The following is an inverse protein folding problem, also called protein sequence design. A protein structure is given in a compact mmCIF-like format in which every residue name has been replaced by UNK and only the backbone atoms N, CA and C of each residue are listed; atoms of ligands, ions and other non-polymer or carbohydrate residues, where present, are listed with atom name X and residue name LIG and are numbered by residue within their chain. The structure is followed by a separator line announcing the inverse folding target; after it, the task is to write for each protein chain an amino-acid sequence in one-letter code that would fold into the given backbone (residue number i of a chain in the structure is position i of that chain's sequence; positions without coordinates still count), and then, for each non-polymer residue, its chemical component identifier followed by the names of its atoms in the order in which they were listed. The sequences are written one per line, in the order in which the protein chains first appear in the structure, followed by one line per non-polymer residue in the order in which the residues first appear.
data_IF_295758260321
#
_entry.id   IF_295758260321
#
_cell.length_a   1.000
_cell.length_b   1.000
_cell.length_c   1.000
_cell.angle_alpha   90.00
_cell.angle_beta   90.00
_cell.angle_gamma   90.00
#
_symmetry.space_group_name_H-M   'P 1'
#
loop_
_entity.id
_entity.type
_entity.pdbx_description
1 polymer ?
#
# COMPACT_ATOMS: atom_id res chain seq x y z
N UNK A 1 -21.27 25.35 10.48
CA UNK A 1 -21.26 24.45 9.04
C UNK A 1 -19.85 23.78 8.56
N UNK A 2 -20.25 22.18 8.90
CA UNK A 2 -19.57 21.16 8.61
C UNK A 2 -19.15 20.99 7.02
N UNK A 3 -18.28 21.55 6.10
CA UNK A 3 -17.81 21.05 5.11
C UNK A 3 -17.05 19.06 5.52
N UNK A 4 -18.74 18.88 4.18
CA UNK A 4 -17.94 17.50 4.11
C UNK A 4 -16.78 16.99 3.84
N UNK A 5 -15.37 16.60 4.25
CA UNK A 5 -14.62 16.22 2.97
C UNK A 5 -15.14 15.06 2.15
N UNK A 6 -14.95 14.97 1.17
CA UNK A 6 -15.13 13.86 0.43
C UNK A 6 -15.02 12.58 0.89
N UNK A 7 -15.77 11.47 1.09
CA UNK A 7 -14.98 10.64 1.79
C UNK A 7 -14.23 9.50 0.27
N UNK A 8 -12.88 9.48 1.27
CA UNK A 8 -11.86 8.73 0.29
C UNK A 8 -11.80 7.57 0.17
N UNK A 9 -12.01 7.37 -1.55
CA UNK A 9 -12.39 5.94 -2.30
C UNK A 9 -11.68 4.72 -1.51
N UNK A 10 -10.28 4.91 -1.11
CA UNK A 10 -9.41 4.06 -0.70
C UNK A 10 -10.47 3.55 0.95
N UNK A 11 -10.75 4.53 1.64
CA UNK A 11 -11.09 4.11 2.86
C UNK A 11 -12.15 3.22 2.90
N UNK A 12 -13.15 3.73 1.80
CA UNK A 12 -14.32 2.90 1.66
C UNK A 12 -14.37 1.24 1.28
N UNK A 13 -12.98 1.42 0.09
CA UNK A 13 -12.19 0.07 -0.21
C UNK A 13 -12.07 -1.01 0.89
N UNK A 14 -11.41 -0.41 1.55
CA UNK A 14 -10.58 -0.51 2.72
C UNK A 14 -11.99 -1.37 3.95
N UNK A 15 -12.86 -0.68 4.06
CA UNK A 15 -14.04 -1.45 4.71
C UNK A 15 -14.90 -2.10 4.93
N UNK A 16 -15.05 -2.80 3.33
CA UNK A 16 -15.78 -3.40 2.93
C UNK A 16 -15.42 -5.05 3.05
N UNK A 17 -13.87 -5.26 2.79
CA UNK A 17 -13.10 -6.21 2.77
C UNK A 17 -12.28 -6.70 4.57
N UNK A 18 -12.77 -5.88 5.05
CA UNK A 18 -12.47 -6.17 6.78
C UNK A 18 -13.67 -7.19 7.51
N UNK A 19 -14.83 -6.79 7.40
CA UNK A 19 -15.78 -6.89 7.74
C UNK A 19 -16.16 -8.76 7.25
N UNK A 20 -15.72 -9.11 6.35
CA UNK A 20 -15.91 -10.25 5.76
C UNK A 20 -14.71 -11.36 6.73
N UNK A 21 -13.15 -10.50 6.82
CA UNK A 21 -12.30 -11.37 7.08
C UNK A 21 -12.21 -12.14 9.12
N UNK A 22 -12.78 -10.88 9.62
CA UNK A 22 -13.28 -10.77 11.10
C UNK A 22 -13.83 -12.32 11.26
N UNK A 23 -15.17 -12.17 10.36
CA UNK A 23 -16.00 -13.54 10.53
C UNK A 23 -15.84 -14.68 9.94
N UNK A 24 -15.40 -14.59 9.44
CA UNK A 24 -14.33 -16.08 9.02
C UNK A 24 -13.56 -16.25 9.62
N UNK A 25 -12.63 -15.28 10.20
CA UNK A 25 -11.51 -16.25 11.38
C UNK A 25 -12.24 -16.87 12.34
N UNK A 26 -13.43 -16.10 12.98
CA UNK A 26 -14.16 -16.78 13.73
C UNK A 26 -14.87 -18.03 13.74
N UNK A 27 -15.11 -18.51 12.29
CA UNK A 27 -15.98 -19.34 11.98
C UNK A 27 -14.69 -20.56 12.04
N UNK A 28 -13.57 -19.95 11.70
CA UNK A 28 -12.54 -21.10 11.37
C UNK A 28 -11.96 -21.72 12.65
N UNK A 29 -12.17 -20.62 13.74
CA UNK A 29 -11.87 -20.91 14.98
C UNK A 29 -12.72 -21.80 15.76
N UNK A 30 -14.36 -22.25 15.28
CA UNK A 30 -14.95 -23.01 15.90
C UNK A 30 -14.65 -24.48 15.37
N UNK A 31 -14.10 -24.11 13.80
CA UNK A 31 -13.83 -25.86 12.84
C UNK A 31 -12.68 -26.19 13.30
N UNK A 32 -11.65 -25.37 14.19
CA UNK A 32 -10.30 -25.40 14.02
C UNK A 32 -9.36 -25.68 15.69
N UNK A 33 -10.19 -26.16 16.73
CA UNK A 33 -10.02 -26.63 18.35
C UNK A 33 -8.37 -25.85 18.37
N UNK A 34 -7.41 -26.56 18.01
CA UNK A 34 -6.02 -26.85 17.85
C UNK A 34 -5.46 -25.07 17.72
N UNK A 35 -5.95 -24.62 16.64
CA UNK A 35 -5.51 -22.61 16.38
C UNK A 35 -6.87 -21.71 16.97
N UNK A 36 -7.63 -22.23 17.82
CA UNK A 36 -9.08 -21.46 18.19
C UNK A 36 -8.37 -20.31 18.63
N UNK A 37 -7.37 -19.89 20.01
CA UNK A 37 -6.87 -18.30 20.33
C UNK A 37 -6.36 -17.64 19.39
N UNK A 38 -5.28 -18.10 18.43
CA UNK A 38 -4.72 -17.51 17.84
C UNK A 38 -5.84 -17.35 16.96
N UNK A 39 -6.62 -17.72 15.70
CA UNK A 39 -7.73 -17.46 15.11
C UNK A 39 -8.68 -16.40 15.93
N UNK A 40 -8.97 -16.12 16.98
CA UNK A 40 -9.46 -14.93 17.67
C UNK A 40 -9.08 -14.26 17.95
N UNK A 41 -7.48 -14.21 18.42
CA UNK A 41 -7.12 -13.14 18.45
C UNK A 41 -6.76 -12.24 16.95
N UNK A 42 -6.77 -13.25 15.94
CA UNK A 42 -6.48 -12.27 14.57
C UNK A 42 -7.60 -12.09 14.52
N UNK A 43 -8.80 -12.22 14.82
CA UNK A 43 -10.28 -11.94 13.99
C UNK A 43 -10.63 -10.44 14.89
N UNK A 44 -10.19 -10.02 16.69
CA UNK A 44 -9.76 -9.04 17.07
C UNK A 44 -9.21 -7.84 16.70
N UNK A 45 -8.29 -8.07 16.37
CA UNK A 45 -7.35 -7.61 15.55
C UNK A 45 -7.42 -6.88 14.31
N UNK A 46 -8.94 -7.65 13.33
CA UNK A 46 -8.89 -6.79 12.28
C UNK A 46 -10.96 -6.44 12.92
N UNK A 47 -11.41 -6.74 14.22
CA UNK A 47 -12.48 -5.90 14.14
C UNK A 47 -11.74 -4.31 14.73
N UNK A 48 -10.57 -4.34 15.57
CA UNK A 48 -10.03 -3.07 15.98
C UNK A 48 -9.64 -2.16 14.70
N UNK A 49 -9.12 -2.64 13.99
CA UNK A 49 -8.36 -1.79 12.31
C UNK A 49 -9.99 -1.39 12.03
N UNK A 50 -11.00 -2.00 12.14
CA UNK A 50 -12.15 -1.63 11.18
C UNK A 50 -12.95 -0.38 12.15
N UNK A 51 -12.95 -0.86 13.14
CA UNK A 51 -13.21 0.26 14.26
C UNK A 51 -12.45 1.77 14.12
N UNK A 52 -11.22 1.41 13.97
CA UNK A 52 -10.00 2.78 13.44
C UNK A 52 -10.64 3.17 12.59
N UNK A 53 -10.62 2.54 11.37
CA UNK A 53 -10.99 2.68 10.16
C UNK A 53 -12.39 3.43 9.63
N UNK A 54 -13.33 2.97 10.43
CA UNK A 54 -14.80 3.20 10.56
C UNK A 54 -14.89 4.47 11.45
N UNK A 55 -14.21 4.98 12.49
CA UNK A 55 -13.72 6.22 12.69
C UNK A 55 -13.01 7.54 11.67
N UNK A 56 -13.73 8.23 11.15
CA UNK A 56 -12.85 9.21 10.54
C UNK A 56 -11.70 10.30 11.29
N UNK A 57 -12.34 10.72 12.60
CA UNK A 57 -11.85 11.48 13.74
C UNK A 57 -9.98 10.70 14.41
N UNK A 58 -10.67 9.10 14.56
CA UNK A 58 -9.29 8.35 14.42
C UNK A 58 -8.26 7.85 13.64
N UNK A 59 -8.78 8.03 12.47
CA UNK A 59 -7.98 7.96 10.79
C UNK A 59 -7.31 9.06 11.06
N UNK A 60 -7.91 10.36 10.98
CA UNK A 60 -6.97 11.49 10.63
C UNK A 60 -6.35 12.02 12.05
N UNK A 61 -5.92 11.43 13.66
CA UNK A 61 -5.34 11.39 14.28
C UNK A 61 -3.83 10.28 14.19
N UNK A 62 -4.10 9.18 13.57
CA UNK A 62 -3.38 8.54 12.66
C UNK A 62 -2.49 9.24 11.93
N UNK A 63 -3.26 10.31 10.49
CA UNK A 63 -1.94 10.68 10.09
C UNK A 63 -1.71 11.78 10.39
N UNK A 64 -2.16 12.49 11.95
CA UNK A 64 -1.79 13.64 12.03
C UNK A 64 -0.31 13.24 12.72
N UNK A 65 0.05 11.76 13.55
CA UNK A 65 0.96 11.31 14.19
C UNK A 65 1.90 10.83 13.10
N UNK A 66 1.58 10.69 12.13
CA UNK A 66 2.59 9.73 10.97
C UNK A 66 3.15 11.76 10.51
N UNK A 67 2.42 12.68 10.33
CA UNK A 67 2.82 14.14 10.09
C UNK A 67 4.18 14.37 11.06
N UNK A 68 3.82 14.59 12.23
CA UNK A 68 4.21 15.03 13.45
C UNK A 68 5.89 14.37 13.46
N UNK A 69 5.76 12.82 13.12
CA UNK A 69 6.97 12.09 12.79
C UNK A 69 7.57 12.30 11.47
N UNK A 70 7.40 12.61 10.72
CA UNK A 70 8.45 13.19 9.67
C UNK A 70 8.90 14.55 9.22
N UNK A 71 7.97 15.17 10.34
CA UNK A 71 8.41 16.76 10.73
C UNK A 71 9.70 16.36 11.55
N UNK A 72 9.88 15.80 12.54
CA UNK A 72 10.65 15.78 13.44
C UNK A 72 12.12 14.55 12.81
N UNK A 73 12.11 14.00 11.26
CA UNK A 73 12.59 13.47 10.57
C UNK A 73 13.29 14.47 9.91
N UNK A 74 12.70 15.44 8.91
CA UNK A 74 12.77 16.40 8.06
C UNK A 74 13.93 17.39 9.12
N UNK A 75 13.46 17.65 10.34
CA UNK A 75 14.32 18.44 11.40
C UNK A 75 15.94 18.12 11.70
N UNK A 76 15.70 16.43 11.92
CA UNK A 76 17.21 15.95 12.19
C UNK A 76 17.64 16.31 10.90
N UNK A 77 17.55 15.42 9.56
CA UNK A 77 18.11 15.39 8.38
C UNK A 77 18.82 16.96 8.08
N UNK A 78 18.42 18.44 8.73
CA UNK A 78 19.05 19.33 8.18
C UNK A 78 20.06 19.29 9.58
N UNK A 79 20.52 18.45 10.07
CA UNK A 79 21.68 18.36 11.49
C UNK A 79 22.71 17.91 10.84
N UNK A 80 22.28 17.12 9.08
CA UNK A 80 23.64 15.70 9.02
C UNK A 80 24.28 16.88 7.88
N UNK A 81 25.31 16.16 8.00
CA UNK A 81 26.60 16.31 6.80
C UNK A 81 26.14 16.11 5.50
N UNK A 82 26.26 16.82 4.49
CA UNK A 82 25.66 16.34 3.07
C UNK A 82 26.50 15.01 2.78
N UNK A 83 25.30 14.65 2.59
CA UNK A 83 25.06 12.72 2.51
C UNK A 83 25.03 11.87 3.52
N UNK A 84 24.92 12.53 4.30
CA UNK A 84 24.94 11.56 5.76
C UNK A 84 23.66 10.78 5.63
N UNK A 85 23.32 9.79 6.76
CA UNK A 85 22.02 9.26 6.53
C UNK A 85 21.20 9.62 7.56
N UNK A 86 20.37 8.92 8.56
CA UNK A 86 19.37 9.73 9.40
C UNK A 86 20.24 10.01 10.96
N UNK A 87 20.81 9.44 11.09
CA UNK A 87 21.29 9.40 12.63
C UNK A 87 23.38 9.37 12.44
N UNK A 88 23.68 8.91 11.09
CA UNK A 88 25.05 8.87 11.18
C UNK A 88 25.17 9.01 9.70
N UNK A 89 26.97 8.48 9.19
CA UNK A 89 27.63 8.53 7.81
C UNK A 89 27.30 7.56 7.53
N UNK A 90 27.03 6.12 8.24
CA UNK A 90 27.09 4.67 7.21
C UNK A 90 25.11 4.64 7.36
N UNK A 91 25.15 4.10 6.68
CA UNK A 91 23.11 3.40 6.53
C UNK A 91 23.06 2.31 7.44
N UNK A 92 22.07 2.74 8.76
CA UNK A 92 21.98 1.84 9.75
C UNK A 92 20.60 1.30 10.06
N UNK A 93 20.51 0.58 10.70
CA UNK A 93 19.01 -0.13 10.96
C UNK A 93 17.76 0.88 11.36
N UNK A 94 18.06 2.82 11.42
CA UNK A 94 17.52 3.64 11.67
C UNK A 94 16.75 3.68 10.15
N UNK A 95 17.79 3.58 9.49
CA UNK A 95 17.11 3.74 8.23
C UNK A 95 16.50 2.96 7.40
N UNK A 96 16.71 1.75 7.65
CA UNK A 96 15.99 0.57 7.01
C UNK A 96 14.59 0.50 7.59
N UNK A 97 14.46 0.96 8.83
CA UNK A 97 12.90 1.11 9.54
C UNK A 97 12.30 2.26 9.02
N UNK A 98 12.76 3.44 8.53
CA UNK A 98 12.45 4.67 7.99
C UNK A 98 11.96 4.17 6.13
N UNK A 99 12.72 3.83 5.35
CA UNK A 99 12.84 3.09 4.26
C UNK A 99 11.26 2.44 3.77
N UNK A 100 11.26 1.33 5.10
CA UNK A 100 9.78 0.46 5.09
C UNK A 100 9.04 1.12 5.28
N UNK A 101 8.81 2.19 5.91
CA UNK A 101 7.68 3.10 6.41
C UNK A 101 7.26 4.19 5.04
N UNK A 102 8.34 4.71 4.97
CA UNK A 102 8.46 5.51 3.75
C UNK A 102 8.10 4.96 1.91
N UNK A 103 8.43 3.53 1.73
CA UNK A 103 8.10 2.77 0.69
C UNK A 103 6.55 2.59 1.33
N UNK A 104 6.05 2.34 2.11
CA UNK A 104 4.79 1.77 2.67
C UNK A 104 3.43 2.83 2.01
N UNK A 105 4.11 4.57 2.56
CA UNK A 105 3.17 5.72 2.43
C UNK A 105 3.37 5.80 0.90
N UNK A 106 4.50 5.58 0.37
CA UNK A 106 4.24 5.94 -1.34
C UNK A 106 3.31 4.62 -2.06
N UNK A 107 3.07 3.22 -1.14
CA UNK A 107 2.40 2.46 -2.25
C UNK A 107 0.76 3.03 -2.10
N UNK A 108 0.79 3.59 -0.97
CA UNK A 108 -0.47 4.39 -0.31
C UNK A 108 -0.99 5.38 -1.05
N UNK A 109 0.51 6.05 -1.90
CA UNK A 109 0.09 6.93 -2.47
C UNK A 109 0.13 8.68 -1.54
N UNK A 110 0.64 8.31 -0.25
CA UNK A 110 0.55 9.58 0.49
C UNK A 110 1.94 10.58 0.46
N UNK A 111 2.43 9.95 -0.46
CA UNK A 111 4.10 11.14 -0.89
C UNK A 111 3.26 12.72 -0.82
N UNK A 112 2.65 12.74 -1.92
CA UNK A 112 1.27 14.25 -1.94
C UNK A 112 0.97 14.82 -0.53
N UNK A 113 0.58 13.94 0.42
CA UNK A 113 0.44 14.64 1.76
C UNK A 113 1.94 14.98 2.43
N UNK A 114 2.51 14.10 2.29
CA UNK A 114 3.89 14.07 3.35
C UNK A 114 4.73 15.14 3.15
N UNK A 115 5.65 14.45 1.94
CA UNK A 115 6.73 15.05 1.41
C UNK A 115 7.16 15.54 -0.10
N UNK A 116 6.37 14.86 -1.04
CA UNK A 116 6.87 15.84 -2.72
C UNK A 116 6.34 17.06 -2.62
N UNK A 117 6.17 17.70 -3.48
CA UNK A 117 6.22 19.02 -4.28
C UNK A 117 6.83 20.40 -3.26
N UNK A 118 7.73 19.99 -2.82
CA UNK A 118 8.67 20.83 -1.62
C UNK A 118 8.20 20.76 0.03
N UNK A 119 7.44 19.68 -0.06
CA UNK A 119 7.00 19.97 1.85
C UNK A 119 8.23 19.65 2.85
N UNK A 120 8.76 18.92 2.08
CA UNK A 120 9.91 18.27 3.52
C UNK A 120 10.64 17.49 1.92
N UNK A 121 11.54 18.53 1.54
CA UNK A 121 12.86 18.33 0.81
C UNK A 121 13.58 17.25 1.20
N UNK A 122 14.12 17.49 2.33
CA UNK A 122 15.14 16.87 2.70
C UNK A 122 14.96 15.44 2.58
N UNK A 123 13.48 15.22 3.20
CA UNK A 123 13.28 13.66 3.21
C UNK A 123 12.78 12.76 1.95
N UNK A 124 12.62 13.72 1.34
CA UNK A 124 12.05 13.44 -0.54
C UNK A 124 13.51 12.72 -0.98
N UNK A 125 14.71 14.15 -0.62
CA UNK A 125 16.08 14.04 -1.59
C UNK A 125 16.38 12.28 -0.54
N UNK A 126 16.16 12.06 0.87
CA UNK A 126 16.58 11.18 1.70
C UNK A 126 15.79 9.85 1.03
N UNK A 127 14.95 10.03 0.55
CA UNK A 127 14.20 8.58 0.54
C UNK A 127 14.64 8.40 -1.23
N UNK A 128 14.63 9.20 -1.70
CA UNK A 128 15.24 8.99 -3.45
C UNK A 128 16.63 8.32 -3.12
N UNK A 129 17.41 8.79 -2.52
CA UNK A 129 18.75 8.10 -2.23
C UNK A 129 18.61 6.58 -1.46
N UNK A 130 17.66 6.40 -0.96
CA UNK A 130 17.47 5.17 -0.23
C UNK A 130 16.95 4.69 -1.36
N UNK A 131 16.24 4.51 -2.30
CA UNK A 131 15.24 3.55 -3.23
C UNK A 131 16.79 3.53 -4.52
N UNK A 132 18.38 3.96 -4.54
CA UNK A 132 19.06 3.81 -5.33
C UNK A 132 19.96 2.73 -4.93
N UNK A 133 19.41 2.03 -3.66
CA UNK A 133 20.34 1.10 -2.88
C UNK A 133 19.93 -0.05 -3.95
N UNK A 134 21.11 -1.03 -3.86
CA UNK A 134 20.91 -2.39 -4.31
C UNK A 134 19.97 -3.47 -3.90
N UNK A 135 20.36 -3.16 -2.27
CA UNK A 135 19.68 -3.97 -1.39
C UNK A 135 18.05 -3.39 -1.04
N UNK A 136 17.84 -2.25 -1.69
CA UNK A 136 16.26 -1.56 -1.51
C UNK A 136 15.75 -2.46 -3.17
N UNK A 137 16.17 -1.70 -3.99
CA UNK A 137 15.93 -2.33 -5.60
C UNK A 137 15.50 -4.16 -5.63
N UNK A 138 15.97 -4.51 -4.85
CA UNK A 138 16.26 -6.39 -4.91
C UNK A 138 15.49 -7.19 -4.19
N UNK A 139 15.02 -6.07 -3.01
CA UNK A 139 13.70 -6.21 -1.71
C UNK A 139 12.48 -5.63 -2.21
N UNK A 140 12.41 -4.71 -3.35
CA UNK A 140 11.30 -4.05 -3.48
C UNK A 140 10.71 -5.29 -4.62
N UNK A 141 9.58 -6.30 -4.32
CA UNK A 141 8.60 -6.90 -6.02
C UNK A 141 8.62 -5.69 -6.84
N UNK A 142 9.42 -6.57 -8.22
CA UNK A 142 9.22 -5.17 -9.31
C UNK A 142 7.32 -5.42 -9.72
N UNK A 143 7.51 -4.73 -10.48
CA UNK A 143 5.88 -5.03 -11.62
C UNK A 143 4.86 -6.51 -12.45
N UNK A 144 5.84 -6.89 -12.49
CA UNK A 144 6.20 -8.21 -12.84
C UNK A 144 5.70 -9.49 -11.80
N UNK A 145 6.01 -8.53 -10.92
CA UNK A 145 6.14 -9.84 -9.40
C UNK A 145 4.51 -9.12 -8.79
N UNK A 146 3.96 -7.93 -8.72
CA UNK A 146 2.78 -7.24 -8.52
C UNK A 146 1.84 -7.93 -9.57
N UNK A 147 1.97 -7.94 -10.75
CA UNK A 147 0.50 -8.65 -11.60
C UNK A 147 0.80 -10.15 -11.74
N UNK A 148 1.82 -10.85 -11.15
CA UNK A 148 2.07 -12.50 -11.14
C UNK A 148 0.69 -12.69 -10.24
N UNK A 149 1.06 -12.40 -9.07
CA UNK A 149 0.27 -12.21 -7.98
C UNK A 149 -1.21 -11.58 -8.21
N UNK A 150 -1.56 -10.81 -8.98
CA UNK A 150 -3.25 -10.36 -9.26
C UNK A 150 -3.43 -11.76 -10.21
N UNK A 151 -2.92 -11.66 -11.22
CA UNK A 151 -3.18 -12.79 -11.99
C UNK A 151 -3.41 -14.23 -11.54
N UNK A 152 -2.49 -14.64 -10.26
CA UNK A 152 -2.32 -15.89 -9.82
C UNK A 152 -3.53 -15.61 -8.91
N UNK A 153 -4.11 -14.66 -8.25
CA UNK A 153 -5.23 -14.45 -7.25
C UNK A 153 -6.44 -14.83 -7.86
N UNK A 154 -6.47 -14.04 -8.60
CA UNK A 154 -8.34 -14.53 -9.70
C UNK A 154 -8.18 -15.85 -10.11
N UNK A 155 -9.88 -16.22 -9.76
CA UNK A 155 -10.77 -17.60 -10.19
C UNK A 155 -9.47 -18.00 -11.64
N UNK A 156 -9.74 -19.17 -12.01
CA UNK A 156 -9.12 -19.84 -13.39
C UNK A 156 -10.28 -19.33 -13.90
N UNK A 157 -11.31 -19.59 -14.10
CA UNK A 157 -12.83 -18.77 -14.84
C UNK A 157 -12.60 -17.69 -15.37
N UNK A 158 -12.32 -16.85 -14.87
CA UNK A 158 -12.16 -15.23 -15.13
C UNK A 158 -10.81 -15.21 -15.71
N UNK A 159 -9.81 -15.57 -15.26
CA UNK A 159 -8.66 -15.71 -16.53
C UNK A 159 -9.10 -16.51 -17.78
N UNK A 160 -9.88 -17.13 -17.94
CA UNK A 160 -10.32 -18.25 -19.23
C UNK A 160 -11.37 -17.12 -19.90
N UNK A 161 -12.14 -16.41 -19.05
CA UNK A 161 -12.81 -15.72 -20.03
C UNK A 161 -12.26 -14.39 -19.98
N UNK A 162 -11.71 -13.82 -19.81
CA UNK A 162 -10.37 -12.63 -20.29
C UNK A 162 -9.91 -13.31 -21.16
N UNK A 163 -9.05 -13.94 -21.61
CA UNK A 163 -8.18 -14.21 -22.25
C UNK A 163 -8.95 -14.70 -23.92
N UNK A 164 -10.45 -15.15 -23.60
CA UNK A 164 -11.01 -15.36 -24.53
C UNK A 164 -11.91 -14.18 -24.81
N UNK A 165 -11.88 -12.68 -24.32
CA UNK A 165 -12.40 -11.89 -24.80
C UNK A 165 -11.41 -10.84 -25.34
N UNK A 166 -10.48 -10.91 -25.10
CA UNK A 166 -9.09 -10.25 -25.49
C UNK A 166 -8.93 -10.74 -27.12
N UNK A 167 -8.59 -12.39 -27.24
CA UNK A 167 -8.47 -12.60 -28.31
C UNK A 167 -9.64 -12.71 -29.30
N UNK A 168 -11.19 -12.27 -29.22
CA UNK A 168 -12.12 -11.85 -29.60
C UNK A 168 -12.21 -10.66 -30.45
N UNK A 169 -11.62 -9.66 -29.36
CA UNK A 169 -10.95 -8.41 -29.70
C UNK A 169 -10.49 -8.13 -30.57
N UNK A 170 -9.08 -8.46 -30.63
CA UNK A 170 -8.48 -9.37 -31.75
C UNK A 170 -8.65 -9.63 -33.01
N UNK A 171 -9.29 -10.31 -32.89
CA UNK A 171 -9.69 -11.26 -34.17
C UNK A 171 -10.71 -10.24 -35.23
N UNK A 172 -11.91 -9.47 -34.64
CA UNK A 172 -12.72 -8.76 -34.80
C UNK A 172 -12.13 -7.51 -35.61
N UNK A 173 -10.90 -6.72 -34.97
CA UNK A 173 -10.31 -5.99 -35.20
C UNK A 173 -9.84 -6.24 -36.69
N UNK A 174 -9.10 -7.29 -36.92
CA UNK A 174 -8.68 -8.03 -37.90
C UNK A 174 -9.34 -8.49 -38.69
N UNK A 175 -10.38 -8.77 -38.72
CA UNK A 175 -11.54 -9.31 -39.31
C UNK A 175 -11.82 -7.65 -40.26
N UNK A 176 -12.14 -6.95 -39.60
CA UNK A 176 -13.14 -5.23 -39.85
C UNK A 176 -11.80 -4.51 -40.59
N UNK A 177 -10.35 -4.96 -40.20
CA UNK A 177 -9.34 -4.67 -41.24
C UNK A 177 -9.52 -4.92 -42.26
N UNK A 178 -9.46 -6.09 -42.27
CA UNK A 178 -9.39 -7.02 -43.40
C UNK A 178 -10.59 -6.38 -45.06
N UNK A 179 -11.92 -6.34 -44.08
CA UNK A 179 -13.01 -6.12 -44.82
C UNK A 179 -13.10 -4.53 -45.24
N UNK A 180 -11.58 -3.55 -44.87
CA UNK A 180 -11.82 -2.52 -45.34
C UNK A 180 -10.67 -2.32 -46.41
N UNK A 181 -9.95 -3.21 -46.15
CA UNK A 181 -8.52 -3.00 -47.17
C UNK A 181 -8.96 -4.11 -48.15
N UNK A 182 -10.12 -4.87 -48.75
CA UNK A 182 -10.37 -5.25 -49.68
C UNK A 182 -11.82 -4.99 -50.31
#
# INVERSE_FOLDING_TARGET
MNKAYPTNPSMTHLLGGDLGSSRNLRKLAEENPNARSVLLYKAEIQDRKHEILSNEDEYLKILNVVDQVLTQIEEQLKTQQEGGWLCCETFSIADINLAVLLQRLWELGFEDRYWSHGKRPLLEDYFNRVRQRDSFKLTIPNLQHHVKMIIMSQPPAYLGAAGAASLGAVLAVAYIFKKIIH
#
